data_IF_680114525738
#
_entry.id   IF_680114525738
#
_cell.length_a   1.000
_cell.length_b   1.000
_cell.length_c   1.000
_cell.angle_alpha   90.00
_cell.angle_beta   90.00
_cell.angle_gamma   90.00
#
_symmetry.space_group_name_H-M   'P 1'
#
loop_
_entity.id
_entity.type
_entity.pdbx_description
1 polymer ?
#
# COMPACT_ATOMS: atom_id res chain seq x y z
N UNK A 1 11.26 -10.57 20.00
CA UNK A 1 11.13 -10.54 18.76
C UNK A 1 12.86 -10.57 18.63
N UNK A 2 12.70 -11.15 16.89
CA UNK A 2 13.97 -11.79 16.21
C UNK A 2 13.38 -10.95 15.21
N UNK A 3 14.73 -9.97 15.11
CA UNK A 3 14.73 -8.80 14.09
C UNK A 3 15.86 -9.91 12.96
N UNK A 4 15.55 -10.56 12.09
CA UNK A 4 16.67 -10.60 10.90
C UNK A 4 17.83 -9.50 10.60
N UNK A 5 18.96 -10.32 9.95
CA UNK A 5 19.34 -9.06 9.66
C UNK A 5 19.41 -8.60 8.63
N UNK A 6 19.34 -6.86 8.43
CA UNK A 6 19.13 -6.37 7.19
C UNK A 6 20.82 -6.73 6.35
N UNK A 7 20.70 -7.84 5.90
CA UNK A 7 21.64 -8.43 4.78
C UNK A 7 21.55 -7.12 3.87
N UNK A 8 22.83 -6.32 3.46
CA UNK A 8 22.68 -5.11 2.66
C UNK A 8 22.64 -5.82 1.32
N UNK A 9 21.50 -4.80 1.29
CA UNK A 9 21.75 -4.29 -0.66
C UNK A 9 20.30 -3.18 -0.17
N UNK A 10 20.50 -1.63 -1.14
CA UNK A 10 19.75 -0.94 -1.82
C UNK A 10 19.24 0.30 -1.33
N UNK A 11 20.18 0.84 -0.51
CA UNK A 11 20.29 2.37 -0.57
C UNK A 11 21.25 2.95 -1.48
N UNK A 12 20.46 2.57 -2.74
CA UNK A 12 21.29 3.12 -4.02
C UNK A 12 20.66 2.94 -5.21
N UNK A 13 18.79 2.39 -5.14
CA UNK A 13 18.14 2.86 -6.51
C UNK A 13 17.76 4.31 -6.17
N UNK A 14 18.02 5.15 -6.96
CA UNK A 14 18.01 6.35 -7.00
C UNK A 14 16.07 6.65 -7.29
N UNK A 15 15.88 5.75 -8.48
CA UNK A 15 15.02 5.85 -9.04
C UNK A 15 13.77 4.99 -7.79
N UNK A 16 13.89 4.30 -7.83
CA UNK A 16 13.25 3.59 -6.49
C UNK A 16 12.53 4.93 -4.96
N UNK A 17 14.00 5.43 -4.56
CA UNK A 17 14.01 6.26 -3.69
C UNK A 17 12.69 7.51 -4.19
N UNK A 18 12.74 8.13 -5.61
CA UNK A 18 12.23 9.22 -5.94
C UNK A 18 10.78 8.39 -5.73
N UNK A 19 10.75 7.21 -6.06
CA UNK A 19 9.02 6.52 -6.69
C UNK A 19 8.18 6.23 -5.45
N UNK A 20 9.23 5.86 -4.32
CA UNK A 20 8.85 6.21 -2.50
C UNK A 20 8.36 7.20 -2.58
N UNK A 21 9.23 8.69 -2.65
CA UNK A 21 8.82 10.05 -2.58
C UNK A 21 7.75 10.58 -3.10
N UNK A 22 7.51 10.05 -4.66
CA UNK A 22 6.33 10.38 -5.40
C UNK A 22 5.08 9.63 -4.69
N UNK A 23 5.32 8.62 -4.18
CA UNK A 23 4.22 8.24 -3.84
C UNK A 23 3.49 8.43 -2.37
N UNK A 24 4.17 8.84 -1.42
CA UNK A 24 4.34 9.69 -0.09
C UNK A 24 3.55 11.25 -0.52
N UNK A 25 3.67 11.41 -1.74
CA UNK A 25 2.82 13.07 -1.86
C UNK A 25 2.11 12.74 -2.48
N UNK A 26 1.65 11.69 -3.17
CA UNK A 26 0.17 11.43 -4.07
C UNK A 26 -0.80 11.12 -2.58
N UNK A 27 -0.61 10.20 -2.01
CA UNK A 27 -1.04 9.40 -0.58
C UNK A 27 -1.66 11.06 0.14
N UNK A 28 -0.94 11.97 0.46
CA UNK A 28 -1.03 12.93 1.14
C UNK A 28 -2.39 13.43 0.22
N UNK A 29 -1.77 13.84 -0.82
CA UNK A 29 -2.49 14.94 -1.95
C UNK A 29 -3.99 14.51 -1.93
N UNK A 30 -4.02 13.02 -2.07
CA UNK A 30 -5.10 12.25 -2.13
C UNK A 30 -6.32 12.29 -1.26
N UNK A 31 -5.31 11.77 0.25
CA UNK A 31 -6.20 11.92 1.84
C UNK A 31 -6.91 13.45 1.89
N UNK A 32 -6.11 14.53 1.46
CA UNK A 32 -5.95 16.03 1.62
C UNK A 32 -7.22 16.61 0.59
N UNK A 33 -7.70 15.80 -0.64
CA UNK A 33 -8.49 15.97 -1.70
C UNK A 33 -10.06 16.20 -1.29
N UNK A 34 -10.75 17.30 -1.26
CA UNK A 34 -12.13 17.14 -1.34
C UNK A 34 -12.81 16.28 -1.97
N UNK A 35 -13.10 15.30 -1.37
CA UNK A 35 -13.49 13.94 -1.98
C UNK A 35 -14.18 12.84 -0.88
N UNK A 36 -15.48 12.09 -1.24
CA UNK A 36 -16.43 11.56 -0.50
C UNK A 36 -15.55 10.18 0.13
N UNK A 37 -15.23 9.43 0.85
CA UNK A 37 -14.55 8.46 1.11
C UNK A 37 -15.32 7.36 0.19
N UNK A 38 -14.47 6.22 0.05
CA UNK A 38 -15.44 4.91 -1.43
C UNK A 38 -16.14 4.18 -0.27
N UNK A 39 -17.31 3.96 -0.86
CA UNK A 39 -18.06 3.06 -0.04
C UNK A 39 -17.12 1.97 0.81
N UNK A 40 -17.67 1.29 2.15
CA UNK A 40 -16.97 -0.22 2.29
C UNK A 40 -17.13 -1.34 0.95
N UNK A 41 -18.05 -1.35 0.26
CA UNK A 41 -18.28 -2.18 -0.46
C UNK A 41 -17.59 -2.26 -1.75
N UNK A 42 -17.04 -0.99 -2.27
CA UNK A 42 -16.54 -0.86 -3.14
C UNK A 42 -14.95 -0.66 -2.78
N UNK A 43 -14.20 -0.76 -1.10
CA UNK A 43 -12.86 -0.61 -0.86
C UNK A 43 -12.74 -2.25 -0.97
N UNK A 44 -13.72 -2.78 -0.40
CA UNK A 44 -13.45 -4.44 -0.76
C UNK A 44 -13.63 -4.80 -1.93
N UNK A 45 -14.30 -4.55 -3.49
CA UNK A 45 -14.36 -5.05 -4.19
C UNK A 45 -12.60 -4.70 -4.70
N UNK A 46 -12.15 -3.65 -5.07
CA UNK A 46 -10.78 -2.93 -5.26
C UNK A 46 -9.71 -4.00 -4.42
N UNK A 47 -9.85 -3.96 -2.80
CA UNK A 47 -9.31 -4.99 -2.54
C UNK A 47 -9.55 -6.78 -2.80
N UNK A 48 -10.25 -6.81 -3.67
CA UNK A 48 -10.58 -8.21 -3.26
C UNK A 48 -10.62 -9.00 -2.28
N UNK A 49 -10.87 -8.49 -0.75
CA UNK A 49 -11.29 -9.33 0.33
C UNK A 49 -12.09 -10.05 0.41
N UNK A 50 -13.05 -10.10 -0.55
CA UNK A 50 -13.76 -11.24 -0.49
C UNK A 50 -13.29 -12.66 -1.14
N UNK A 51 -12.77 -12.47 -2.01
CA UNK A 51 -12.00 -13.52 -2.66
C UNK A 51 -11.46 -14.46 -1.78
N UNK A 52 -10.38 -13.41 -1.14
CA UNK A 52 -9.46 -13.73 0.11
C UNK A 52 -9.50 -14.70 1.02
N UNK A 53 -10.83 -14.18 1.74
CA UNK A 53 -11.37 -14.88 2.49
C UNK A 53 -12.19 -16.23 2.47
N UNK A 54 -12.62 -15.92 1.18
CA UNK A 54 -12.96 -17.01 0.95
C UNK A 54 -12.06 -18.22 0.15
N UNK A 55 -10.91 -17.82 0.03
CA UNK A 55 -9.78 -18.62 -0.10
C UNK A 55 -9.04 -19.40 1.39
N UNK A 56 -8.84 -18.02 2.15
CA UNK A 56 -8.76 -18.52 3.74
C UNK A 56 -9.74 -19.53 4.44
N UNK A 57 -10.95 -19.67 3.78
CA UNK A 57 -11.40 -20.91 4.31
C UNK A 57 -12.01 -21.98 3.77
N UNK A 58 -10.85 -22.39 3.08
CA UNK A 58 -11.32 -23.59 2.50
C UNK A 58 -9.82 -24.54 2.70
#
# INVERSE_FOLDING_TARGET
>A
MRVAPAGGTAVQDHVALAEIELCGDLIIAASTTDGDRLSPARIDEVLRVSEERAQDAE
#
